data_IF_651399978187
#
_entry.id   IF_651399978187
#
_cell.length_a   1.000
_cell.length_b   1.000
_cell.length_c   1.000
_cell.angle_alpha   90.00
_cell.angle_beta   90.00
_cell.angle_gamma   90.00
#
_symmetry.space_group_name_H-M   'P 1'
#
loop_
_entity.id
_entity.type
_entity.pdbx_description
1 polymer ?
#
# COMPACT_ATOMS: atom_id res chain seq x y z
N UNK A 1 -30.63 -4.30 -30.69
CA UNK A 1 -30.45 -5.32 -29.77
C UNK A 1 -29.13 -5.31 -28.71
N UNK A 2 -30.05 -5.08 -27.72
CA UNK A 2 -29.10 -4.82 -26.47
C UNK A 2 -28.57 -5.85 -25.32
N UNK A 3 -26.69 -6.29 -26.10
CA UNK A 3 -26.47 -7.30 -25.24
C UNK A 3 -26.34 -6.91 -23.91
N UNK A 4 -26.94 -7.52 -22.76
CA UNK A 4 -26.80 -7.49 -21.80
C UNK A 4 -25.89 -8.21 -21.12
N UNK A 5 -24.44 -7.73 -20.68
CA UNK A 5 -23.32 -7.78 -20.27
C UNK A 5 -23.53 -8.14 -19.02
N UNK A 6 -23.28 -9.80 -18.95
CA UNK A 6 -23.25 -10.55 -17.61
C UNK A 6 -22.78 -9.43 -16.76
N UNK A 7 -22.92 -9.34 -15.82
CA UNK A 7 -21.99 -8.41 -14.45
C UNK A 7 -21.36 -10.01 -13.72
N UNK A 8 -20.08 -9.66 -14.18
CA UNK A 8 -18.90 -10.96 -13.21
C UNK A 8 -19.74 -10.25 -11.76
N UNK A 9 -20.33 -10.76 -11.04
CA UNK A 9 -20.28 -10.59 -9.99
C UNK A 9 -19.56 -11.11 -8.79
N UNK A 10 -18.47 -10.31 -8.77
CA UNK A 10 -17.36 -10.26 -7.75
C UNK A 10 -17.87 -10.12 -6.57
N UNK A 11 -18.86 -11.15 -6.10
CA UNK A 11 -19.49 -10.89 -4.62
C UNK A 11 -18.09 -11.54 -4.28
N UNK A 12 -17.18 -10.92 -3.39
CA UNK A 12 -16.31 -12.07 -2.68
C UNK A 12 -17.25 -12.99 -1.94
N UNK A 13 -17.16 -14.25 -2.60
CA UNK A 13 -18.39 -15.36 -2.70
C UNK A 13 -17.97 -15.28 -0.75
N UNK A 14 -19.86 -15.91 -0.59
CA UNK A 14 -19.90 -15.80 0.95
C UNK A 14 -18.95 -16.43 1.48
N UNK A 15 -18.56 -15.66 2.75
CA UNK A 15 -17.26 -16.04 3.64
C UNK A 15 -17.48 -18.31 3.90
N UNK A 16 -16.68 -18.67 3.47
CA UNK A 16 -16.92 -20.39 3.74
C UNK A 16 -16.91 -20.43 5.08
N UNK A 17 -18.39 -21.42 4.96
CA UNK A 17 -18.96 -21.60 6.53
C UNK A 17 -17.72 -21.90 7.37
N UNK A 18 -18.49 -20.87 8.01
CA UNK A 18 -17.46 -20.69 9.65
C UNK A 18 -17.43 -22.04 9.82
N UNK A 19 -16.46 -23.59 9.83
CA UNK A 19 -16.39 -24.46 10.50
C UNK A 19 -16.43 -23.93 11.87
N UNK A 20 -17.16 -24.86 12.46
CA UNK A 20 -17.03 -24.69 14.35
C UNK A 20 -15.80 -25.06 14.79
N UNK A 21 -14.82 -23.83 14.93
CA UNK A 21 -13.59 -24.61 15.13
C UNK A 21 -13.80 -23.91 17.36
N UNK A 22 -13.63 -25.06 17.44
CA UNK A 22 -13.51 -24.97 19.21
C UNK A 22 -12.97 -24.02 19.47
N UNK A 23 -14.20 -23.15 20.77
CA UNK A 23 -13.71 -21.93 21.71
C UNK A 23 -11.68 -21.92 21.86
N UNK A 24 -11.59 -21.19 20.73
CA UNK A 24 -9.99 -21.25 20.75
C UNK A 24 -9.69 -19.72 20.29
N UNK A 25 -8.32 -19.27 21.45
CA UNK A 25 -7.99 -18.06 21.64
C UNK A 25 -7.46 -17.33 20.30
N UNK A 26 -6.63 -18.70 19.68
CA UNK A 26 -6.10 -18.06 17.94
C UNK A 26 -7.36 -17.81 16.67
N UNK A 27 -6.97 -16.30 16.30
CA UNK A 27 -8.17 -15.96 15.03
C UNK A 27 -7.49 -16.11 13.74
N UNK A 28 -7.56 -17.19 13.20
CA UNK A 28 -6.86 -17.15 11.52
C UNK A 28 -8.00 -16.61 10.93
N UNK A 29 -7.26 -15.88 9.63
CA UNK A 29 -7.93 -14.98 8.38
C UNK A 29 -7.55 -15.62 7.50
N UNK A 30 -8.53 -15.86 6.53
CA UNK A 30 -8.20 -17.54 5.06
C UNK A 30 -8.75 -15.96 3.83
N UNK A 31 -8.32 -16.24 2.70
CA UNK A 31 -8.34 -15.16 1.77
C UNK A 31 -9.73 -16.25 0.75
N UNK A 32 -9.82 -15.07 -0.11
CA UNK A 32 -11.37 -15.96 -0.97
C UNK A 32 -10.68 -17.63 -1.84
N UNK A 33 -10.00 -18.22 -1.44
CA UNK A 33 -9.80 -19.51 -1.73
C UNK A 33 -9.00 -20.62 -0.67
N UNK A 34 -9.13 -19.76 0.85
CA UNK A 34 -9.05 -20.42 1.84
C UNK A 34 -7.85 -20.20 1.93
N UNK A 35 -7.08 -19.68 1.14
CA UNK A 35 -5.13 -19.54 2.18
C UNK A 35 -5.42 -19.01 3.38
N UNK A 36 -4.57 -19.62 4.56
CA UNK A 36 -4.22 -18.26 5.45
C UNK A 36 -3.22 -17.10 5.17
N UNK A 37 -4.04 -16.00 5.08
CA UNK A 37 -3.42 -15.03 5.01
C UNK A 37 -2.72 -14.33 6.36
N UNK A 38 -3.23 -14.59 7.74
CA UNK A 38 -2.87 -13.89 9.10
C UNK A 38 -3.31 -14.92 9.73
N UNK A 39 -2.42 -14.74 10.67
CA UNK A 39 -3.17 -15.43 12.14
C UNK A 39 -2.50 -14.51 13.47
N UNK A 40 -3.52 -14.61 14.18
CA UNK A 40 -3.15 -13.54 16.00
C UNK A 40 -3.65 -14.74 16.70
N UNK A 41 -3.11 -14.90 17.82
CA UNK A 41 -2.89 -15.53 19.26
C UNK A 41 -3.46 -14.39 20.38
N UNK A 42 -4.60 -14.44 20.47
CA UNK A 42 -5.42 -13.33 21.39
C UNK A 42 -4.90 -13.79 23.07
N UNK A 43 -5.08 -15.38 22.74
CA UNK A 43 -4.29 -15.74 24.19
C UNK A 43 -3.00 -15.30 24.89
N UNK A 44 -1.78 -14.65 23.99
CA UNK A 44 -0.53 -14.67 24.14
C UNK A 44 -0.76 -13.16 24.29
N UNK A 45 -1.86 -12.45 24.80
CA UNK A 45 -1.63 -10.48 25.33
C UNK A 45 -1.71 -10.62 25.98
N UNK A 46 -2.30 -11.98 27.46
CA UNK A 46 -1.97 -12.06 28.55
C UNK A 46 -3.06 -11.55 29.20
N UNK A 47 -4.16 -11.66 28.27
CA UNK A 47 -5.42 -10.89 29.37
C UNK A 47 -6.33 -12.36 29.69
N UNK A 48 -7.10 -11.98 30.35
CA UNK A 48 -7.59 -13.16 31.53
C UNK A 48 -8.92 -14.30 30.88
N UNK A 49 -8.99 -15.35 30.70
CA UNK A 49 -9.35 -16.09 29.76
C UNK A 49 -10.77 -15.79 28.93
N UNK A 50 -11.50 -15.60 30.04
CA UNK A 50 -12.88 -14.94 29.40
C UNK A 50 -12.87 -13.88 28.46
N UNK A 51 -11.89 -12.76 28.52
CA UNK A 51 -12.13 -11.97 28.06
C UNK A 51 -11.42 -12.17 26.76
N UNK A 52 -9.71 -13.23 26.83
CA UNK A 52 -9.43 -13.21 25.69
C UNK A 52 -9.83 -13.68 24.55
N UNK A 53 -10.84 -14.87 25.13
CA UNK A 53 -12.01 -15.69 24.55
C UNK A 53 -13.05 -14.81 23.72
N UNK A 54 -13.94 -13.89 24.24
CA UNK A 54 -14.86 -12.76 23.91
C UNK A 54 -14.10 -11.72 22.81
N UNK A 55 -13.18 -11.67 22.85
CA UNK A 55 -12.27 -10.48 22.61
C UNK A 55 -11.95 -11.30 20.75
N UNK A 56 -11.35 -12.52 20.64
CA UNK A 56 -10.76 -13.75 19.59
C UNK A 56 -11.97 -13.73 19.24
N UNK A 57 -13.50 -14.17 19.34
CA UNK A 57 -14.84 -14.55 19.09
C UNK A 57 -15.08 -12.80 18.09
N UNK A 58 -15.05 -11.89 18.66
CA UNK A 58 -15.38 -10.79 18.17
C UNK A 58 -14.44 -10.21 17.17
N UNK A 59 -13.47 -10.31 17.05
CA UNK A 59 -12.32 -10.28 16.37
C UNK A 59 -12.31 -11.53 14.96
N UNK A 60 -13.23 -12.38 15.38
CA UNK A 60 -12.66 -13.54 14.04
C UNK A 60 -14.18 -13.14 13.48
N UNK A 61 -15.12 -12.83 13.87
CA UNK A 61 -16.61 -12.74 13.65
C UNK A 61 -16.52 -11.32 12.42
N UNK A 62 -16.56 -10.32 13.50
CA UNK A 62 -16.47 -8.74 13.31
C UNK A 62 -15.74 -8.57 12.16
N UNK A 63 -14.71 -9.25 11.70
CA UNK A 63 -13.28 -8.72 10.87
C UNK A 63 -13.58 -9.43 10.28
N UNK A 64 -14.07 -10.59 10.30
CA UNK A 64 -13.69 -11.96 8.88
C UNK A 64 -13.81 -11.15 7.44
N UNK A 65 -14.55 -9.98 6.97
CA UNK A 65 -14.39 -9.69 5.49
C UNK A 65 -13.56 -8.13 5.73
N UNK A 66 -13.00 -7.78 6.90
CA UNK A 66 -12.28 -6.66 6.54
C UNK A 66 -10.96 -7.15 6.06
N UNK A 67 -10.28 -5.48 5.77
CA UNK A 67 -8.98 -5.55 5.11
C UNK A 67 -8.39 -6.17 6.16
N UNK A 68 -6.70 -6.26 5.35
CA UNK A 68 -5.97 -6.90 6.58
C UNK A 68 -5.60 -5.39 6.95
N UNK A 69 -5.48 -4.24 6.45
CA UNK A 69 -5.21 -3.15 7.39
C UNK A 69 -6.12 -2.88 8.56
N UNK A 70 -7.19 -3.08 8.51
CA UNK A 70 -8.26 -3.38 9.33
C UNK A 70 -7.95 -4.03 10.43
N UNK A 71 -7.85 -5.28 10.24
CA UNK A 71 -7.32 -6.09 11.04
C UNK A 71 -6.34 -5.92 12.04
N UNK A 72 -5.10 -5.42 11.10
CA UNK A 72 -3.86 -5.26 12.01
C UNK A 72 -4.32 -4.10 12.72
N UNK A 73 -4.65 -3.17 12.59
CA UNK A 73 -5.16 -2.39 13.83
C UNK A 73 -6.72 -2.20 14.66
N UNK A 74 -7.08 -3.48 14.55
CA UNK A 74 -8.27 -3.82 15.70
C UNK A 74 -7.03 -4.92 16.52
N UNK A 75 -6.09 -5.71 16.07
CA UNK A 75 -4.88 -6.44 16.66
C UNK A 75 -3.93 -5.50 17.87
N UNK A 76 -3.93 -4.38 16.77
CA UNK A 76 -2.70 -3.14 18.02
C UNK A 76 -3.57 -2.50 18.83
N UNK A 77 -5.25 -2.26 18.97
CA UNK A 77 -6.39 -2.20 19.74
C UNK A 77 -6.45 -3.31 20.84
N UNK A 78 -6.53 -4.57 20.75
CA UNK A 78 -5.92 -5.36 21.60
C UNK A 78 -5.41 -5.37 22.25
N UNK A 79 -3.64 -5.36 21.68
CA UNK A 79 -2.70 -5.48 22.47
C UNK A 79 -2.53 -3.95 23.00
N UNK A 80 -3.05 -2.86 22.84
CA UNK A 80 -3.33 -1.61 23.61
C UNK A 80 -3.71 -1.78 24.77
N UNK A 81 -4.81 -2.59 24.67
CA UNK A 81 -6.28 -3.27 25.90
C UNK A 81 -5.51 -4.10 26.88
N UNK A 82 -4.46 -4.76 26.29
CA UNK A 82 -4.20 -6.00 27.48
C UNK A 82 -2.98 -5.28 27.68
N UNK A 83 -1.89 -4.42 27.32
CA UNK A 83 -1.29 -3.60 28.18
C UNK A 83 -1.61 -3.04 29.69
N UNK A 84 -2.85 -2.09 28.95
CA UNK A 84 -3.70 -1.19 29.68
C UNK A 84 -4.67 -2.33 30.75
N UNK A 85 -4.88 -3.58 30.87
CA UNK A 85 -5.86 -4.37 31.75
C UNK A 85 -4.69 -4.98 32.52
N UNK A 86 -3.08 -5.23 32.13
CA UNK A 86 -2.14 -5.68 33.15
C UNK A 86 -1.64 -4.63 34.05
N UNK A 87 -1.91 -3.05 33.29
CA UNK A 87 -1.27 -2.22 34.28
C UNK A 87 -2.38 -1.62 35.46
N UNK A 88 -3.73 -1.62 35.10
CA UNK A 88 -5.07 -1.21 35.79
C UNK A 88 -5.04 -2.20 36.69
N UNK A 89 -4.89 -3.72 36.48
CA UNK A 89 -4.77 -4.29 37.46
C UNK A 89 -6.41 -4.91 38.17
N UNK A 90 -7.18 -4.02 37.57
CA UNK A 90 -8.62 -4.37 38.00
C UNK A 90 -9.59 -5.07 36.99
N UNK A 91 -9.08 -5.10 36.32
CA UNK A 91 -9.76 -6.35 34.81
C UNK A 91 -9.20 -7.35 34.97
N UNK A 92 -10.37 -8.25 35.38
CA UNK A 92 -10.08 -9.63 35.72
C UNK A 92 -10.77 -10.59 34.82
N UNK A 93 -12.24 -10.20 34.79
CA UNK A 93 -13.12 -11.38 34.17
C UNK A 93 -13.45 -10.07 32.98
N UNK A 94 -14.92 -10.92 32.54
CA UNK A 94 -16.17 -9.98 31.40
C UNK A 94 -16.79 -8.98 32.27
N UNK A 95 -17.11 -9.14 33.71
CA UNK A 95 -17.79 -8.47 34.54
C UNK A 95 -17.33 -7.23 34.91
N UNK A 96 -15.94 -7.13 34.48
CA UNK A 96 -14.97 -5.73 35.14
C UNK A 96 -15.18 -4.79 33.82
N UNK A 97 -15.39 -5.40 32.59
CA UNK A 97 -15.84 -4.47 31.29
C UNK A 97 -17.31 -3.34 31.82
N UNK A 98 -16.92 -2.58 32.23
CA UNK A 98 -17.53 -1.99 32.76
C UNK A 98 -17.76 -0.17 32.04
N UNK A 99 -18.57 0.41 32.58
CA UNK A 99 -18.15 2.05 32.01
C UNK A 99 -17.06 2.76 32.95
N UNK A 100 -17.27 2.14 34.04
CA UNK A 100 -15.79 2.67 34.75
C UNK A 100 -14.15 2.51 34.45
N UNK A 101 -14.42 1.13 33.94
CA UNK A 101 -13.31 0.78 33.01
C UNK A 101 -13.21 1.86 32.03
N UNK A 102 -14.24 1.85 31.10
CA UNK A 102 -13.80 2.50 29.91
C UNK A 102 -13.19 3.96 30.01
N UNK A 103 -13.67 4.54 31.16
CA UNK A 103 -12.92 5.70 31.93
C UNK A 103 -11.67 5.82 31.81
N UNK A 104 -11.22 4.92 33.04
CA UNK A 104 -10.04 4.29 33.38
C UNK A 104 -8.90 4.34 31.94
N UNK A 105 -9.87 4.03 30.81
CA UNK A 105 -8.71 2.68 29.73
C UNK A 105 -8.31 4.25 28.99
N UNK A 106 -9.45 5.20 29.05
CA UNK A 106 -9.25 6.89 28.34
C UNK A 106 -8.58 7.71 28.73
N UNK A 107 -7.98 7.37 30.47
CA UNK A 107 -7.54 8.07 31.00
C UNK A 107 -5.88 7.72 30.59
N UNK A 108 -5.53 5.99 30.60
CA UNK A 108 -4.18 5.74 30.62
C UNK A 108 -3.97 6.13 29.17
N UNK A 109 -4.94 6.15 27.45
CA UNK A 109 -4.49 6.25 26.73
C UNK A 109 -4.33 7.45 26.10
N UNK A 110 -4.42 8.60 27.36
CA UNK A 110 -4.21 10.18 27.50
C UNK A 110 -2.37 10.06 27.86
N UNK A 111 -1.88 8.63 28.68
CA UNK A 111 -0.78 9.41 29.03
C UNK A 111 0.60 8.50 28.30
N UNK A 112 -0.50 7.93 27.10
CA UNK A 112 0.54 6.80 25.77
C UNK A 112 1.34 7.92 25.16
N UNK A 113 2.54 7.21 24.92
CA UNK A 113 3.86 7.38 24.25
C UNK A 113 3.85 6.37 23.01
N UNK A 114 4.99 6.98 22.29
CA UNK A 114 5.04 5.99 20.73
C UNK A 114 6.23 5.39 21.13
N UNK A 115 6.87 4.26 21.21
CA UNK A 115 8.00 3.89 21.42
C UNK A 115 9.13 4.37 20.80
N UNK A 116 8.65 4.36 19.59
CA UNK A 116 10.56 5.03 18.55
C UNK A 116 10.40 6.36 18.69
N UNK A 117 9.08 6.81 19.16
CA UNK A 117 9.11 8.44 18.80
C UNK A 117 9.44 9.54 20.02
N UNK A 118 8.56 8.09 21.06
CA UNK A 118 8.82 9.26 22.45
C UNK A 118 7.95 10.69 22.42
N UNK A 119 7.03 10.18 21.63
CA UNK A 119 6.20 11.38 21.52
C UNK A 119 4.94 11.08 21.92
N UNK A 120 4.13 11.42 22.36
CA UNK A 120 2.51 11.57 22.98
C UNK A 120 1.52 10.78 21.79
N UNK A 121 1.05 9.88 21.91
CA UNK A 121 -0.22 9.29 20.56
C UNK A 121 -1.10 10.41 19.95
N UNK A 122 -1.23 10.61 19.27
CA UNK A 122 -1.97 11.45 18.37
C UNK A 122 -3.24 11.40 18.47
N UNK A 123 -4.02 12.31 18.79
CA UNK A 123 -5.67 11.86 19.45
C UNK A 123 -6.41 11.63 18.38
N UNK A 124 -6.70 11.30 17.14
CA UNK A 124 -6.60 10.40 16.10
C UNK A 124 -6.33 8.78 16.54
N UNK A 125 -4.65 8.33 17.09
CA UNK A 125 -4.25 7.09 16.74
C UNK A 125 -5.24 6.85 18.69
N UNK A 126 -5.53 7.43 19.73
CA UNK A 126 -5.89 7.39 20.70
C UNK A 126 -7.97 7.19 20.47
N UNK A 127 -8.43 7.72 19.90
CA UNK A 127 -9.49 7.39 19.37
C UNK A 127 -10.02 6.24 18.24
N UNK A 128 -8.81 6.05 17.46
CA UNK A 128 -8.72 4.82 16.89
C UNK A 128 -9.18 3.58 17.48
N UNK A 129 -8.01 3.26 18.37
CA UNK A 129 -8.13 2.36 19.65
C UNK A 129 -8.88 2.17 20.26
N UNK A 130 -9.57 3.72 20.71
CA UNK A 130 -10.40 3.33 21.50
C UNK A 130 -12.31 2.82 20.70
N UNK A 131 -12.29 3.72 19.47
CA UNK A 131 -13.03 2.75 18.45
C UNK A 131 -13.15 1.54 18.22
N UNK A 132 -11.84 0.54 18.32
CA UNK A 132 -12.32 -0.99 17.60
C UNK A 132 -12.39 -1.41 19.11
N UNK A 133 -11.63 -1.53 20.18
CA UNK A 133 -11.91 -1.68 21.41
C UNK A 133 -13.56 -1.65 21.32
N UNK A 134 -14.32 -0.65 20.78
CA UNK A 134 -15.75 -0.29 21.33
C UNK A 134 -16.61 -1.50 20.35
N UNK A 135 -16.15 -1.58 18.64
CA UNK A 135 -16.79 -2.25 18.32
C UNK A 135 -17.09 -3.65 18.43
N UNK A 136 -16.01 -4.19 18.60
CA UNK A 136 -15.72 -5.41 19.18
C UNK A 136 -16.62 -5.75 20.80
N UNK A 137 -16.66 -5.00 21.42
CA UNK A 137 -17.85 -5.09 22.66
C UNK A 137 -19.14 -5.08 22.18
N UNK A 138 -19.31 -4.18 21.34
CA UNK A 138 -20.99 -3.57 21.17
C UNK A 138 -21.07 -5.03 20.17
N UNK A 139 -20.08 -5.53 19.17
CA UNK A 139 -20.57 -6.73 18.83
C UNK A 139 -20.82 -8.18 19.67
N UNK A 140 -19.98 -8.14 20.55
CA UNK A 140 -20.56 -8.89 21.92
C UNK A 140 -21.65 -9.16 22.31
N UNK A 141 -21.89 -7.60 22.75
CA UNK A 141 -23.57 -7.03 23.31
C UNK A 141 -24.12 -7.71 22.77
N UNK A 142 -24.46 -7.47 21.15
CA UNK A 142 -25.01 -8.06 19.97
C UNK A 142 -25.55 -9.10 20.34
N UNK A 143 -24.36 -10.09 19.69
CA UNK A 143 -24.30 -11.56 19.73
C UNK A 143 -24.80 -12.58 21.36
N UNK A 144 -24.32 -12.02 22.20
CA UNK A 144 -23.78 -12.69 23.63
C UNK A 144 -23.86 -11.52 24.35
N UNK A 145 -25.35 -11.54 24.59
CA UNK A 145 -25.74 -9.84 25.79
C UNK A 145 -25.28 -10.40 27.44
N UNK A 146 -25.81 -11.70 27.33
CA UNK A 146 -25.21 -12.45 29.05
C UNK A 146 -23.89 -12.33 29.65
N UNK A 147 -22.73 -12.71 28.21
CA UNK A 147 -21.39 -12.53 28.48
C UNK A 147 -20.81 -10.89 28.68
N UNK A 148 -21.53 -10.26 28.94
CA UNK A 148 -20.62 -8.95 29.21
C UNK A 148 -22.08 -8.29 30.28
N UNK A 149 -21.87 -7.06 31.10
CA UNK A 149 -22.33 -5.93 31.75
C UNK A 149 -23.63 -5.68 31.23
N UNK A 150 -24.99 -5.39 31.49
CA UNK A 150 -25.83 -4.64 30.94
C UNK A 150 -25.30 -3.17 30.26
N UNK A 151 -24.98 -2.84 30.99
CA UNK A 151 -24.60 -1.38 30.39
C UNK A 151 -23.16 -0.88 30.46
N UNK A 152 -22.39 -0.69 29.32
CA UNK A 152 -21.10 -0.57 28.89
C UNK A 152 -20.93 0.77 28.14
N UNK A 153 -21.17 2.07 28.51
CA UNK A 153 -20.98 3.69 28.40
C UNK A 153 -19.97 4.01 27.39
N UNK A 154 -19.91 4.22 26.27
CA UNK A 154 -18.60 4.89 25.35
C UNK A 154 -18.83 5.95 24.97
N UNK A 155 -18.10 7.19 25.70
CA UNK A 155 -18.32 8.31 25.19
C UNK A 155 -18.12 9.02 23.77
N UNK A 156 -19.14 9.51 23.31
CA UNK A 156 -19.09 9.52 21.46
C UNK A 156 -18.12 10.62 20.81
N UNK A 157 -17.44 11.54 22.06
CA UNK A 157 -16.44 12.60 21.57
C UNK A 157 -15.66 12.62 22.60
N UNK A 158 -14.76 11.80 22.87
CA UNK A 158 -13.51 11.88 24.20
C UNK A 158 -12.03 12.79 23.32
N UNK A 159 -11.94 12.77 22.20
CA UNK A 159 -11.07 14.57 21.69
C UNK A 159 -11.47 15.06 20.74
N UNK A 160 -12.57 16.16 20.87
CA UNK A 160 -13.55 16.44 19.88
C UNK A 160 -12.42 16.80 18.67
N UNK A 161 -11.55 17.56 19.32
CA UNK A 161 -10.34 18.56 18.09
C UNK A 161 -9.87 17.24 16.93
N UNK A 162 -9.93 16.56 16.29
CA UNK A 162 -9.12 15.96 15.27
C UNK A 162 -8.54 17.10 14.09
N UNK A 163 -8.37 18.63 14.55
CA UNK A 163 -7.65 19.09 13.55
C UNK A 163 -6.12 18.10 13.22
N UNK A 164 -6.53 17.78 12.19
CA UNK A 164 -4.87 16.97 11.87
C UNK A 164 -3.97 18.52 11.70
N UNK A 165 -2.75 18.83 11.98
CA UNK A 165 -2.26 19.54 11.37
C UNK A 165 -2.37 19.99 9.59
N UNK A 166 -2.05 21.09 9.20
CA UNK A 166 -2.17 21.46 8.11
C UNK A 166 -1.24 20.36 7.40
N UNK A 167 -1.42 19.17 6.31
CA UNK A 167 -0.61 19.13 5.34
C UNK A 167 -0.01 19.70 4.91
N UNK A 168 1.00 19.51 4.62
CA UNK A 168 2.56 20.25 3.70
C UNK A 168 2.09 19.78 2.57
N UNK A 169 1.62 20.53 1.55
CA UNK A 169 1.19 21.26 0.14
C UNK A 169 2.37 21.15 -0.92
N UNK A 170 2.03 20.06 -1.51
CA UNK A 170 3.20 20.30 -2.86
C UNK A 170 2.68 21.28 -4.23
N UNK A 171 3.54 22.43 -4.74
CA UNK A 171 2.79 23.05 -5.24
C UNK A 171 3.14 22.66 -6.84
N UNK A 172 2.89 22.80 -8.21
CA UNK A 172 2.28 22.68 -8.98
C UNK A 172 4.05 22.64 -9.54
N UNK A 173 5.19 23.12 -9.63
CA UNK A 173 5.88 23.97 -9.53
C UNK A 173 6.81 22.13 -9.10
N UNK A 174 6.71 22.04 -7.79
CA UNK A 174 7.13 20.89 -7.07
C UNK A 174 6.67 19.25 -8.00
N UNK A 175 5.15 19.42 -8.10
CA UNK A 175 4.61 18.33 -8.95
C UNK A 175 5.22 18.19 -10.56
N UNK A 176 5.54 18.91 -11.28
CA UNK A 176 6.22 19.12 -12.31
C UNK A 176 8.18 18.91 -11.99
N UNK A 177 8.51 18.99 -11.31
CA UNK A 177 10.05 18.80 -11.01
C UNK A 177 9.66 17.31 -10.62
N UNK A 178 9.29 16.96 -9.53
CA UNK A 178 8.75 15.31 -8.91
C UNK A 178 9.00 14.44 -10.70
N UNK A 179 7.98 14.60 -11.41
CA UNK A 179 7.26 14.12 -12.57
C UNK A 179 7.94 14.53 -13.52
N UNK A 180 9.21 15.17 -13.72
CA UNK A 180 10.47 15.47 -14.74
C UNK A 180 11.38 14.33 -14.25
N UNK A 181 11.65 14.23 -12.82
CA UNK A 181 12.73 13.22 -12.33
C UNK A 181 12.47 11.69 -12.54
N UNK A 182 10.77 11.48 -11.91
CA UNK A 182 10.55 9.86 -12.23
C UNK A 182 10.33 9.40 -13.62
N UNK A 183 9.94 10.58 -14.75
CA UNK A 183 9.97 9.75 -15.63
C UNK A 183 11.90 9.29 -16.50
N UNK A 184 12.82 10.92 -15.99
CA UNK A 184 14.43 10.15 -16.26
C UNK A 184 14.59 8.77 -15.21
N UNK A 185 14.21 8.64 -14.18
CA UNK A 185 14.18 7.20 -13.67
C UNK A 185 13.51 6.34 -14.10
N UNK A 186 12.57 6.21 -14.50
CA UNK A 186 11.65 5.28 -15.53
C UNK A 186 12.36 4.95 -16.76
N UNK A 187 12.99 5.83 -17.92
CA UNK A 187 13.66 5.87 -18.94
C UNK A 187 14.71 5.32 -18.45
N UNK A 188 15.83 5.28 -17.66
CA UNK A 188 17.19 4.42 -17.11
C UNK A 188 16.74 3.26 -17.07
N UNK A 189 15.12 3.06 -16.20
CA UNK A 189 14.86 1.35 -15.36
C UNK A 189 14.69 0.87 -16.85
N UNK A 190 13.58 1.67 -17.86
CA UNK A 190 13.28 0.86 -18.86
C UNK A 190 14.26 0.22 -19.69
N UNK A 191 15.49 1.52 -20.24
CA UNK A 191 16.44 1.59 -20.47
C UNK A 191 17.64 -0.32 -20.61
N UNK A 192 17.41 -0.16 -19.36
CA UNK A 192 18.58 -1.00 -18.84
C UNK A 192 17.37 -2.54 -18.37
N UNK A 193 16.35 -2.63 -18.64
CA UNK A 193 15.12 -3.63 -19.12
C UNK A 193 15.19 -4.35 -20.40
N UNK A 194 15.61 -3.34 -21.34
CA UNK A 194 15.28 -3.59 -22.46
C UNK A 194 16.85 -4.36 -22.55
N UNK A 195 17.73 -3.58 -22.04
CA UNK A 195 18.98 -3.91 -22.83
C UNK A 195 19.35 -5.64 -22.25
N UNK A 196 18.86 -5.86 -20.73
CA UNK A 196 18.35 -7.20 -20.19
C UNK A 196 17.38 -8.09 -21.06
N UNK A 197 16.20 -7.92 -21.93
CA UNK A 197 15.88 -8.44 -22.71
C UNK A 197 16.74 -9.23 -23.84
N UNK A 198 17.41 -8.19 -24.51
CA UNK A 198 18.24 -8.41 -25.57
C UNK A 198 19.61 -8.96 -25.27
N UNK A 199 20.02 -9.27 -24.17
CA UNK A 199 21.19 -10.35 -23.09
C UNK A 199 20.21 -11.01 -23.63
N UNK A 200 19.15 -11.90 -23.15
CA UNK A 200 18.71 -12.91 -22.98
C UNK A 200 17.85 -13.22 -24.17
N UNK A 201 17.52 -12.62 -25.38
CA UNK A 201 17.37 -13.20 -26.28
C UNK A 201 18.38 -13.71 -27.64
N UNK A 202 19.89 -13.14 -27.07
CA UNK A 202 20.87 -12.98 -27.87
C UNK A 202 22.11 -14.20 -27.17
N UNK A 203 22.51 -15.06 -27.46
CA UNK A 203 23.28 -16.10 -27.43
C UNK A 203 24.85 -15.79 -27.08
N UNK A 204 25.11 -14.39 -27.96
CA UNK A 204 26.31 -13.39 -28.48
C UNK A 204 26.04 -12.41 -27.67
N UNK A 205 27.30 -11.44 -28.18
CA UNK A 205 27.06 -9.57 -27.46
C UNK A 205 26.23 -9.02 -28.28
N UNK A 206 25.90 -8.21 -26.76
CA UNK A 206 24.54 -6.75 -27.54
C UNK A 206 25.63 -5.93 -27.71
N UNK A 207 25.69 -5.28 -28.35
CA UNK A 207 26.24 -4.05 -28.89
C UNK A 207 26.10 -2.87 -27.83
N UNK A 208 27.32 -2.44 -27.74
CA UNK A 208 27.13 -1.52 -26.66
C UNK A 208 27.49 -2.12 -24.88
N UNK A 209 27.52 -3.49 -25.02
CA UNK A 209 27.48 -4.16 -23.92
C UNK A 209 28.32 -4.83 -23.73
N UNK A 210 29.02 -4.80 -22.10
CA UNK A 210 30.25 -5.52 -21.88
C UNK A 210 29.95 -6.81 -21.60
N UNK A 211 30.81 -8.12 -22.20
CA UNK A 211 30.49 -9.05 -22.50
C UNK A 211 30.36 -9.96 -21.01
N UNK A 212 31.27 -9.52 -19.96
CA UNK A 212 31.23 -10.34 -18.14
C UNK A 212 29.67 -9.53 -17.89
N UNK A 213 28.84 -8.42 -18.32
CA UNK A 213 27.70 -8.43 -17.70
C UNK A 213 26.28 -9.02 -18.54
N UNK A 214 26.92 -9.60 -19.77
CA UNK A 214 26.16 -9.92 -20.80
C UNK A 214 25.84 -11.68 -20.19
N UNK A 215 27.09 -11.89 -19.82
CA UNK A 215 27.04 -13.44 -19.31
C UNK A 215 27.05 -13.94 -17.79
N UNK A 216 26.95 -12.54 -17.05
CA UNK A 216 26.33 -12.44 -15.60
C UNK A 216 24.75 -12.42 -15.70
N UNK A 217 24.33 -11.74 -16.57
CA UNK A 217 22.88 -11.40 -16.55
C UNK A 217 22.29 -12.59 -17.06
N UNK A 218 22.71 -13.61 -18.16
CA UNK A 218 22.48 -14.60 -17.83
C UNK A 218 22.69 -15.72 -16.74
N UNK A 219 23.63 -15.60 -16.61
CA UNK A 219 23.77 -16.72 -15.23
C UNK A 219 22.54 -16.30 -14.08
N UNK A 220 22.73 -15.32 -13.62
CA UNK A 220 21.28 -14.75 -13.22
C UNK A 220 19.88 -15.03 -13.24
N UNK A 221 19.35 -14.78 -14.59
CA UNK A 221 18.19 -15.45 -15.07
C UNK A 221 17.81 -16.87 -15.32
N UNK A 222 19.21 -18.03 -15.50
CA UNK A 222 19.04 -19.22 -15.06
C UNK A 222 18.76 -19.84 -13.97
N UNK A 223 19.42 -18.98 -13.02
CA UNK A 223 19.44 -19.52 -11.52
C UNK A 223 18.26 -19.46 -10.81
N UNK A 224 17.29 -18.34 -10.61
CA UNK A 224 15.22 -18.04 -10.42
C UNK A 224 15.21 -18.36 -11.52
N UNK A 225 14.73 -18.90 -12.74
CA UNK A 225 14.03 -18.78 -13.86
C UNK A 225 13.46 -17.27 -14.04
N UNK A 226 14.32 -16.21 -14.49
CA UNK A 226 14.35 -15.39 -15.04
C UNK A 226 13.84 -13.97 -13.71
N UNK A 227 13.99 -14.39 -12.21
CA UNK A 227 13.69 -13.78 -11.42
C UNK A 227 15.10 -13.04 -10.47
N UNK A 228 15.46 -12.35 -10.46
CA UNK A 228 16.90 -12.64 -9.36
C UNK A 228 16.65 -13.08 -8.35
N UNK A 229 18.09 -13.96 -8.30
CA UNK A 229 18.14 -14.98 -7.02
C UNK A 229 18.30 -14.42 -5.93
N UNK A 230 18.20 -14.92 -4.80
CA UNK A 230 18.73 -14.54 -3.50
C UNK A 230 20.47 -14.30 -3.53
N UNK A 231 21.26 -13.62 -2.99
CA UNK A 231 22.43 -13.53 -2.75
C UNK A 231 23.16 -14.94 -2.86
N UNK A 232 22.54 -15.77 -1.64
CA UNK A 232 22.97 -16.82 -1.05
C UNK A 232 22.80 -17.95 -2.12
N UNK A 233 21.57 -17.83 -2.94
CA UNK A 233 21.26 -18.73 -4.22
C UNK A 233 21.98 -18.39 -5.09
N UNK A 234 22.71 -17.05 -5.83
CA UNK A 234 23.56 -17.12 -7.04
C UNK A 234 25.19 -17.82 -6.66
N UNK A 235 25.96 -17.50 -4.72
CA UNK A 235 27.00 -17.88 -4.77
C UNK A 235 26.75 -19.51 -4.74
N UNK A 236 25.78 -19.84 -4.49
CA UNK A 236 25.76 -21.32 -4.70
C UNK A 236 25.72 -22.00 -5.65
N UNK A 237 25.26 -21.11 -7.08
CA UNK A 237 24.94 -21.42 -8.32
C UNK A 237 26.54 -20.94 -9.09
N UNK A 238 27.15 -20.92 -8.63
CA UNK A 238 28.60 -20.07 -8.92
C UNK A 238 29.10 -18.78 -9.53
N UNK A 239 27.92 -17.89 -9.25
CA UNK A 239 27.72 -16.40 -9.64
C UNK A 239 29.16 -16.09 -8.67
N UNK A 240 29.85 -15.47 -8.83
CA UNK A 240 31.26 -14.67 -8.49
C UNK A 240 30.79 -13.03 -7.64
N UNK A 241 30.74 -12.94 -6.80
CA UNK A 241 30.21 -11.71 -6.06
C UNK A 241 31.10 -10.30 -6.37
N UNK A 242 32.35 -10.55 -6.62
CA UNK A 242 33.51 -9.75 -7.15
C UNK A 242 32.75 -8.92 -8.80
N UNK A 243 32.44 -10.17 -9.80
CA UNK A 243 31.89 -9.34 -10.63
C UNK A 243 29.97 -9.05 -10.66
N UNK A 244 29.44 -9.61 -9.75
CA UNK A 244 28.26 -8.59 -9.31
C UNK A 244 28.89 -7.26 -9.01
N UNK A 245 29.12 -6.94 -8.07
CA UNK A 245 30.01 -5.91 -7.28
C UNK A 245 30.46 -4.89 -8.55
N UNK A 246 31.20 -4.99 -9.07
CA UNK A 246 31.78 -4.92 -10.37
C UNK A 246 30.87 -4.08 -10.83
N UNK A 247 29.92 -4.60 -11.63
CA UNK A 247 28.31 -3.93 -11.95
C UNK A 247 26.95 -3.85 -11.56
N UNK A 248 27.44 -3.05 -10.35
CA UNK A 248 26.60 -2.13 -9.45
C UNK A 248 26.04 -2.93 -8.24
N UNK A 249 26.20 -4.30 -8.18
CA UNK A 249 25.32 -5.24 -7.05
C UNK A 249 24.38 -6.40 -7.48
N UNK A 250 23.67 -6.98 -6.75
CA UNK A 250 22.75 -7.78 -7.19
C UNK A 250 21.35 -6.58 -7.30
N UNK A 251 21.06 -5.84 -6.70
CA UNK A 251 19.96 -5.03 -7.11
C UNK A 251 19.68 -3.96 -8.19
N UNK A 252 21.07 -3.74 -8.70
CA UNK A 252 21.61 -2.88 -9.90
C UNK A 252 20.73 -3.97 -11.01
N UNK A 253 21.98 -5.23 -10.89
CA UNK A 253 21.73 -6.28 -12.08
C UNK A 253 19.93 -6.96 -12.28
N UNK A 254 19.11 -6.49 -11.50
CA UNK A 254 17.97 -6.58 -11.20
C UNK A 254 17.31 -6.27 -11.92
N UNK A 255 17.68 -5.00 -11.91
CA UNK A 255 16.90 -4.20 -13.36
C UNK A 255 17.18 -4.77 -15.01
N UNK A 256 18.10 -4.87 -14.75
CA UNK A 256 18.08 -6.46 -16.33
C UNK A 256 16.61 -7.51 -16.60
N UNK A 257 16.73 -8.08 -15.75
CA UNK A 257 15.31 -9.09 -15.51
C UNK A 257 14.17 -8.51 -14.99
N UNK A 258 13.85 -7.85 -14.47
CA UNK A 258 12.78 -7.18 -14.13
C UNK A 258 12.35 -6.04 -13.03
N UNK A 259 11.62 -5.53 -12.45
CA UNK A 259 10.69 -4.52 -11.86
C UNK A 259 11.64 -4.41 -10.36
N UNK A 260 12.50 -3.69 -9.97
CA UNK A 260 13.40 -3.11 -8.37
C UNK A 260 12.22 -2.79 -7.67
N UNK A 261 12.60 -3.04 -6.40
CA UNK A 261 12.44 -2.05 -5.27
C UNK A 261 12.69 -0.20 -5.45
N UNK A 262 14.01 -0.76 -6.18
CA UNK A 262 14.23 1.16 -6.33
C UNK A 262 13.85 1.57 -7.08
N UNK A 263 12.89 1.34 -8.55
CA UNK A 263 12.96 1.66 -9.85
C UNK A 263 10.96 2.06 -9.61
N UNK A 264 10.91 0.84 -8.63
CA UNK A 264 8.98 0.77 -8.91
C UNK A 264 8.49 2.48 -7.86
N UNK A 265 9.21 3.19 -7.28
CA UNK A 265 9.08 4.47 -6.52
C UNK A 265 8.55 5.35 -7.69
N UNK A 266 9.39 5.25 -8.43
CA UNK A 266 9.05 6.48 -10.24
C UNK A 266 7.74 6.23 -10.82
N UNK A 267 7.86 5.28 -11.05
CA UNK A 267 6.35 4.30 -11.73
C UNK A 267 5.08 4.90 -10.65
N UNK A 268 4.95 4.32 -9.40
CA UNK A 268 4.15 4.80 -8.68
C UNK A 268 3.65 6.28 -8.89
N UNK A 269 4.69 7.25 -8.15
CA UNK A 269 4.84 8.30 -8.21
C UNK A 269 3.66 8.82 -9.28
N UNK A 270 4.67 8.76 -10.26
CA UNK A 270 3.90 9.24 -11.69
C UNK A 270 2.48 8.78 -12.16
N UNK A 271 2.01 7.82 -11.43
CA UNK A 271 0.98 7.16 -11.52
C UNK A 271 0.03 7.94 -10.65
N UNK A 272 0.37 8.26 -9.26
CA UNK A 272 -0.30 8.89 -8.43
C UNK A 272 -0.62 10.21 -8.44
N UNK A 273 0.21 10.94 -8.87
CA UNK A 273 0.35 12.43 -9.70
C UNK A 273 -0.98 12.36 -11.15
N UNK A 274 -0.63 11.56 -11.73
CA UNK A 274 -1.59 11.40 -13.22
C UNK A 274 -2.92 11.14 -12.70
N UNK A 275 -3.25 10.40 -12.03
CA UNK A 275 -4.40 9.36 -11.67
C UNK A 275 -5.17 10.72 -10.30
N UNK A 276 -4.30 11.47 -9.84
CA UNK A 276 -4.73 11.69 -8.16
C UNK A 276 -5.59 10.55 -7.51
N UNK A 277 -4.72 9.28 -7.42
CA UNK A 277 -5.38 7.79 -7.04
C UNK A 277 -4.74 7.99 -5.08
N UNK A 278 -6.18 7.16 -4.85
CA UNK A 278 -5.66 6.63 -3.41
C UNK A 278 -4.15 6.12 -3.44
N UNK A 279 -3.18 6.37 -2.65
CA UNK A 279 -1.73 5.08 -2.85
C UNK A 279 -2.08 4.31 -2.44
N UNK A 280 -3.43 3.29 -1.34
CA UNK A 280 -3.98 2.14 -1.53
C UNK A 280 -4.33 1.44 -2.32
N UNK A 281 -5.19 2.24 -2.87
CA UNK A 281 -6.08 2.31 -3.66
C UNK A 281 -5.11 1.88 -5.63
N UNK A 282 -4.04 2.63 -5.58
CA UNK A 282 -3.10 2.14 -6.41
C UNK A 282 -2.03 1.27 -6.44
N UNK A 283 -1.72 0.97 -5.13
CA UNK A 283 -0.89 0.09 -4.88
C UNK A 283 -1.52 -1.59 -5.45
N UNK A 284 -2.93 -1.96 -5.35
CA UNK A 284 -3.71 -2.38 -5.44
C UNK A 284 -4.56 -2.79 -7.17
N UNK A 285 -3.82 -2.05 -7.82
CA UNK A 285 -4.30 -1.80 -9.14
C UNK A 285 -3.64 -3.37 -9.31
N UNK A 286 -4.76 -3.97 -10.78
CA UNK A 286 -4.14 -5.08 -11.36
C UNK A 286 -3.71 -4.79 -12.62
N UNK A 287 -3.42 -6.19 -13.23
CA UNK A 287 -2.84 -6.43 -14.75
C UNK A 287 -3.74 -5.74 -15.68
N UNK A 288 -4.77 -5.69 -15.40
CA UNK A 288 -6.22 -5.67 -16.04
C UNK A 288 -6.79 -4.27 -16.32
N UNK A 289 -5.75 -3.43 -15.26
CA UNK A 289 -6.81 -1.94 -15.14
C UNK A 289 -6.85 -1.13 -16.49
N UNK A 290 -6.20 -1.29 -17.57
CA UNK A 290 -6.33 -0.95 -19.36
C UNK A 290 -7.64 -1.44 -20.04
N UNK A 291 -8.34 -0.56 -20.11
CA UNK A 291 -9.65 -0.40 -21.23
C UNK A 291 -9.66 0.28 -22.38
N UNK A 292 -9.88 -0.06 -23.65
CA UNK A 292 -10.24 1.20 -24.76
C UNK A 292 -11.03 2.15 -24.21
N UNK A 293 -10.84 3.08 -25.02
CA UNK A 293 -11.97 4.59 -24.40
C UNK A 293 -13.10 3.86 -25.36
N UNK A 294 -14.56 4.20 -24.77
CA UNK A 294 -15.58 3.60 -26.40
C UNK A 294 -15.86 4.72 -27.55
N UNK A 295 -15.46 6.06 -27.25
CA UNK A 295 -15.50 6.76 -28.00
C UNK A 295 -14.12 7.34 -28.70
N UNK A 296 -12.74 6.64 -28.84
CA UNK A 296 -11.87 7.60 -29.05
C UNK A 296 -10.77 6.52 -28.82
N UNK A 297 -10.51 6.24 -30.04
CA UNK A 297 -9.14 4.99 -30.52
C UNK A 297 -8.07 5.39 -29.52
N UNK A 298 -7.75 6.69 -29.77
CA UNK A 298 -6.58 7.46 -29.16
C UNK A 298 -6.22 7.33 -27.42
N UNK A 299 -7.39 7.04 -26.92
CA UNK A 299 -7.36 6.95 -25.58
C UNK A 299 -7.60 5.52 -24.51
N UNK A 300 -7.25 5.40 -23.39
CA UNK A 300 -7.21 4.78 -23.03
C UNK A 300 -7.82 4.97 -21.51
N UNK A 301 -9.04 4.03 -20.94
CA UNK A 301 -9.76 4.22 -19.53
C UNK A 301 -8.84 3.41 -18.74
N UNK A 302 -7.87 3.65 -17.74
CA UNK A 302 -7.24 3.38 -16.64
C UNK A 302 -8.22 3.14 -15.44
N UNK A 303 -8.61 2.19 -14.81
CA UNK A 303 -9.23 1.80 -13.77
C UNK A 303 -8.40 1.40 -12.25
N UNK A 304 -8.83 1.97 -11.11
CA UNK A 304 -7.97 1.42 -10.51
C UNK A 304 -9.62 1.23 -8.95
N UNK A 305 -9.39 0.36 -7.82
CA UNK A 305 -10.46 0.26 -6.77
C UNK A 305 -9.94 0.20 -5.74
N UNK A 306 -10.63 1.15 -4.66
CA UNK A 306 -10.00 0.55 -3.19
C UNK A 306 -10.47 -1.01 -2.62
N UNK A 307 -9.84 -1.76 -2.86
CA UNK A 307 -10.82 -2.97 -1.89
C UNK A 307 -11.28 -2.14 -0.43
N UNK A 308 -12.73 -2.51 -0.10
CA UNK A 308 -13.08 -2.29 0.76
C UNK A 308 -13.91 -3.42 1.33
N UNK A 309 -13.68 -3.87 2.71
CA UNK A 309 -14.39 -4.91 3.39
C UNK A 309 -15.94 -4.36 3.47
N UNK A 310 -17.10 -5.06 2.79
CA UNK A 310 -18.27 -4.43 3.10
C UNK A 310 -19.00 -5.01 1.56
N UNK A 311 -20.37 -4.98 1.65
CA UNK A 311 -21.38 -5.39 0.95
C UNK A 311 -21.45 -4.19 0.00
N UNK A 312 -21.46 -2.67 -0.17
CA UNK A 312 -21.33 -1.69 -0.82
C UNK A 312 -19.31 -1.77 -1.41
N UNK A 313 -19.91 -2.15 -2.44
CA UNK A 313 -18.69 -1.80 -4.25
C UNK A 313 -18.63 -0.85 -4.29
N UNK A 314 -18.06 0.13 -3.75
CA UNK A 314 -17.76 1.63 -4.19
C UNK A 314 -17.71 1.19 -5.93
N UNK A 315 -17.96 1.93 -6.92
CA UNK A 315 -17.23 2.05 -8.08
C UNK A 315 -15.90 2.53 -8.14
N UNK A 316 -15.15 1.49 -9.46
CA UNK A 316 -13.65 1.56 -9.27
C UNK A 316 -14.22 3.34 -9.59
N UNK A 317 -12.59 4.04 -9.54
CA UNK A 317 -12.18 5.03 -10.45
C UNK A 317 -12.11 4.78 -11.95
N UNK A 318 -12.33 5.39 -12.72
CA UNK A 318 -11.63 5.69 -14.05
C UNK A 318 -11.53 6.76 -14.47
N UNK A 319 -10.16 7.06 -15.52
CA UNK A 319 -9.79 8.24 -15.85
C UNK A 319 -9.13 8.00 -17.16
N UNK A 320 -9.66 9.06 -18.16
CA UNK A 320 -9.48 8.64 -19.55
C UNK A 320 -7.85 9.55 -19.75
N UNK A 321 -6.84 9.00 -20.66
CA UNK A 321 -5.76 9.39 -20.53
C UNK A 321 -5.10 8.89 -22.60
N UNK A 322 -4.66 9.80 -22.60
CA UNK A 322 -3.96 10.01 -24.77
C UNK A 322 -2.96 9.20 -24.91
N UNK A 323 -3.21 8.21 -25.23
CA UNK A 323 -2.12 7.02 -25.05
C UNK A 323 -0.91 7.34 -26.33
N UNK A 324 -1.18 8.73 -27.12
CA UNK A 324 0.02 9.47 -27.83
C UNK A 324 0.81 10.10 -27.06
N UNK A 325 0.66 10.58 -25.90
CA UNK A 325 1.84 11.13 -24.79
C UNK A 325 2.86 9.86 -24.42
N UNK A 326 4.04 10.25 -24.83
CA UNK A 326 5.09 9.11 -24.11
C UNK A 326 4.92 8.88 -22.66
N UNK A 327 4.48 9.28 -21.52
CA UNK A 327 4.76 9.22 -20.45
C UNK A 327 3.39 8.88 -20.02
N UNK A 328 1.84 9.14 -20.52
CA UNK A 328 0.65 8.80 -20.21
C UNK A 328 0.85 7.82 -19.53
N UNK A 329 -0.28 7.74 -18.56
CA UNK A 329 -0.79 6.87 -17.39
C UNK A 329 -0.06 5.11 -18.21
N UNK A 330 -1.60 4.95 -19.16
CA UNK A 330 -1.77 4.03 -20.00
C UNK A 330 0.07 3.28 -20.24
N UNK A 331 0.84 4.13 -21.24
CA UNK A 331 2.14 3.72 -21.61
C UNK A 331 2.59 3.22 -20.75
N UNK A 332 3.13 4.30 -19.05
CA UNK A 332 3.90 3.86 -18.01
C UNK A 332 3.22 2.34 -17.32
N UNK A 333 1.78 2.05 -17.54
CA UNK A 333 1.45 0.67 -16.66
C UNK A 333 1.69 -0.11 -18.13
N UNK A 334 2.10 -0.44 -19.28
CA UNK A 334 2.41 -0.77 -20.45
C UNK A 334 4.21 -1.90 -20.08
N UNK A 335 4.64 -0.56 -19.51
CA UNK A 335 6.18 -0.97 -19.43
C UNK A 335 6.42 -1.37 -17.68
N UNK A 336 5.41 -0.93 -16.93
CA UNK A 336 5.04 -2.54 -15.67
C UNK A 336 4.79 -3.45 -15.75
N UNK A 337 3.63 -3.99 -17.07
CA UNK A 337 3.41 -5.04 -17.20
C UNK A 337 4.45 -5.71 -18.15
N UNK A 338 5.21 -5.25 -18.72
CA UNK A 338 6.41 -5.94 -19.22
C UNK A 338 7.42 -6.49 -18.24
N UNK A 339 7.96 -5.28 -17.40
CA UNK A 339 9.06 -5.38 -16.28
C UNK A 339 8.54 -6.41 -14.97
N UNK A 340 7.11 -6.17 -14.75
CA UNK A 340 6.53 -7.09 -13.84
C UNK A 340 6.14 -8.42 -14.16
N UNK A 341 6.24 -8.79 -15.27
CA UNK A 341 5.93 -10.19 -16.62
C UNK A 341 6.82 -11.48 -15.89
N UNK A 342 7.80 -11.47 -15.42
CA UNK A 342 9.04 -12.63 -14.90
C UNK A 342 7.92 -12.45 -13.13
N UNK A 343 8.23 -11.52 -12.60
CA UNK A 343 7.48 -11.36 -11.52
C UNK A 343 5.91 -12.10 -10.86
N UNK A 344 5.50 -11.97 -12.03
CA UNK A 344 3.43 -12.26 -12.06
C UNK A 344 3.86 -14.06 -11.98
N UNK A 345 5.17 -14.91 -12.81
CA UNK A 345 4.61 -16.46 -12.54
C UNK A 345 5.19 -16.25 -11.18
N UNK A 346 6.05 -15.87 -10.74
CA UNK A 346 6.59 -16.48 -9.22
C UNK A 346 5.97 -15.63 -8.44
N UNK A 347 4.83 -15.12 -8.54
CA UNK A 347 3.77 -14.63 -7.34
C UNK A 347 3.23 -15.35 -6.95
N UNK A 348 2.22 -15.31 -5.62
CA UNK A 348 1.09 -15.85 -5.16
C UNK A 348 0.16 -16.04 -5.56
N UNK A 349 -0.97 -17.19 -5.56
CA UNK A 349 -2.46 -16.75 -6.70
C UNK A 349 -2.84 -15.54 -6.34
N UNK A 350 -2.89 -15.25 -5.16
CA UNK A 350 -3.35 -14.05 -5.00
C UNK A 350 -2.76 -12.40 -4.95
N UNK A 351 -1.50 -12.33 -5.45
CA UNK A 351 -1.01 -11.01 -6.42
C UNK A 351 -0.39 -11.44 -7.47
N UNK A 352 -0.47 -12.74 -8.24
CA UNK A 352 -0.13 -12.66 -9.63
C UNK A 352 -1.08 -11.71 -10.43
N UNK A 353 -2.14 -11.22 -10.46
CA UNK A 353 -2.84 -9.87 -10.85
C UNK A 353 -2.81 -8.64 -10.37
N UNK A 354 -1.82 -8.89 -9.96
CA UNK A 354 -1.20 -7.26 -9.23
C UNK A 354 0.18 -6.91 -9.94
N UNK A 355 -0.21 -5.23 -10.38
CA UNK A 355 0.55 -4.38 -11.02
C UNK A 355 1.36 -4.17 -10.65
N UNK A 356 2.16 -4.05 -9.45
CA UNK A 356 3.08 -3.78 -8.25
C UNK A 356 3.58 -4.58 -7.45
N UNK A 357 4.16 -6.15 -8.47
CA UNK A 357 5.04 -6.77 -8.14
C UNK A 357 6.49 -6.42 -7.45
N UNK A 358 7.06 -6.89 -6.77
CA UNK A 358 7.91 -6.46 -6.20
C UNK A 358 9.04 -7.74 -5.95
N UNK A 359 10.02 -8.33 -5.78
CA UNK A 359 10.63 -9.54 -5.26
C UNK A 359 11.50 -8.54 -3.90
N UNK A 360 10.95 -9.52 -3.03
CA UNK A 360 11.36 -9.17 -1.98
C UNK A 360 12.84 -10.11 -1.32
N UNK A 361 13.81 -8.97 -1.02
CA UNK A 361 14.94 -9.41 -0.24
C UNK A 361 15.10 -10.77 0.73
N UNK A 362 14.05 -9.78 1.73
CA UNK A 362 14.00 -11.17 2.72
C UNK A 362 13.99 -12.19 2.72
N UNK A 363 12.79 -12.77 1.84
CA UNK A 363 12.09 -13.91 2.02
C UNK A 363 11.97 -14.39 0.63
N UNK A 364 12.59 -13.92 -0.33
CA UNK A 364 12.55 -14.41 -2.00
C UNK A 364 11.29 -14.58 -2.39
N UNK A 365 10.88 -13.97 -1.86
CA UNK A 365 9.24 -14.20 -2.61
C UNK A 365 9.30 -13.54 -3.12
N UNK A 366 8.34 -13.11 -4.53
CA UNK A 366 7.16 -12.16 -4.96
C UNK A 366 5.95 -11.74 -4.11
N UNK A 367 5.64 -10.81 -3.61
CA UNK A 367 4.85 -10.09 -3.52
C UNK A 367 4.62 -9.09 -3.72
N UNK A 368 2.74 -8.07 -3.64
CA UNK A 368 2.45 -7.14 -3.63
C UNK A 368 3.61 -6.48 -3.03
N UNK A 369 3.90 -4.90 -3.73
CA UNK A 369 4.45 -3.66 -2.55
C UNK A 369 3.77 -3.73 -1.57
N UNK A 370 4.54 -3.62 -0.27
CA UNK A 370 3.84 -3.45 1.36
C UNK A 370 3.57 -1.30 1.41
N UNK A 371 2.93 -0.93 1.53
CA UNK A 371 2.82 0.35 2.11
C UNK A 371 4.06 0.53 2.62
N UNK A 372 4.76 -0.14 3.93
CA UNK A 372 5.80 0.34 4.53
C UNK A 372 6.98 0.37 3.27
N UNK A 373 7.03 -0.46 2.50
CA UNK A 373 8.10 -0.87 1.64
C UNK A 373 8.10 0.24 0.52
N UNK A 374 7.41 0.65 0.29
CA UNK A 374 6.99 1.77 -0.76
C UNK A 374 7.46 3.11 -0.02
N UNK A 375 7.17 3.61 1.67
CA UNK A 375 7.30 4.82 2.17
C UNK A 375 8.84 4.67 2.29
N UNK A 376 9.41 3.46 2.52
CA UNK A 376 10.87 3.35 2.69
C UNK A 376 11.80 3.28 1.00
N UNK A 377 11.25 2.96 0.34
CA UNK A 377 11.32 3.64 -1.46
C UNK A 377 11.85 5.19 -1.39
N UNK A 378 10.69 5.56 -1.23
CA UNK A 378 10.58 7.03 -1.37
C UNK A 378 11.72 8.02 -0.96
N UNK A 379 12.39 7.39 0.33
CA UNK A 379 13.66 8.84 0.71
C UNK A 379 14.69 8.18 -0.03
N UNK A 380 15.19 7.14 -0.38
CA UNK A 380 16.53 6.80 -0.93
C UNK A 380 16.10 7.57 -2.53
N UNK A 381 14.86 7.71 -2.83
CA UNK A 381 14.41 7.88 -4.55
C UNK A 381 14.81 9.60 -4.36
N UNK A 382 14.50 10.57 -3.27
CA UNK A 382 14.39 11.74 -3.30
C UNK A 382 15.79 11.76 -2.61
N UNK A 383 16.66 11.43 -2.05
CA UNK A 383 18.06 11.47 -1.89
C UNK A 383 18.97 11.55 -3.38
N UNK A 384 18.47 10.39 -4.28
CA UNK A 384 19.29 9.87 -4.96
C UNK A 384 18.99 11.29 -5.97
N UNK A 385 17.85 11.67 -6.39
CA UNK A 385 17.46 12.21 -7.51
C UNK A 385 17.80 13.88 -7.06
N UNK A 386 18.21 14.36 -5.87
CA UNK A 386 18.67 15.77 -5.19
C UNK A 386 20.30 15.26 -5.95
N UNK A 387 21.16 14.56 -5.41
CA UNK A 387 21.96 14.48 -5.84
C UNK A 387 22.67 14.44 -7.43
N UNK A 388 21.91 13.71 -7.87
CA UNK A 388 22.16 14.27 -9.53
C UNK A 388 21.64 15.62 -9.75
N UNK A 389 20.06 16.25 -9.38
CA UNK A 389 20.27 17.59 -9.49
C UNK A 389 21.54 18.15 -8.77
N UNK A 390 22.03 18.14 -7.98
CA UNK A 390 23.63 18.86 -7.44
C UNK A 390 24.23 18.98 -8.63
N UNK A 391 24.48 17.49 -9.28
CA UNK A 391 25.54 17.62 -10.01
C UNK A 391 25.23 18.30 -11.29
N UNK A 392 24.08 18.14 -12.04
CA UNK A 392 23.50 18.76 -13.13
C UNK A 392 23.42 20.22 -12.70
N UNK A 393 23.15 21.22 -11.45
CA UNK A 393 22.87 22.50 -11.51
C UNK A 393 24.76 22.73 -11.10
N UNK A 394 25.68 22.21 -10.86
CA UNK A 394 27.15 22.32 -11.03
C UNK A 394 27.51 22.40 -11.88
N UNK A 395 27.31 21.46 -12.74
CA UNK A 395 27.52 21.33 -14.75
C UNK A 395 27.15 22.55 -15.66
N UNK A 396 25.98 22.89 -15.24
CA UNK A 396 24.85 23.70 -15.93
C UNK A 396 24.21 25.04 -15.07
N UNK A 397 24.79 25.83 -14.32
CA UNK A 397 24.22 26.51 -13.61
C UNK A 397 23.53 27.64 -14.39
N UNK A 398 23.25 27.69 -15.72
CA UNK A 398 22.44 28.75 -16.06
C UNK A 398 21.19 28.25 -16.45
N UNK A 399 21.33 26.80 -16.52
CA UNK A 399 19.78 25.68 -16.73
C UNK A 399 19.66 25.09 -15.33
N UNK A 400 19.89 25.55 -14.15
CA UNK A 400 19.44 25.24 -12.74
C UNK A 400 18.22 24.42 -12.22
N UNK A 401 18.27 22.86 -12.06
CA UNK A 401 16.96 22.40 -11.79
C UNK A 401 16.68 22.64 -10.21
N UNK A 402 15.15 23.03 -9.79
CA UNK A 402 15.02 22.46 -8.10
C UNK A 402 15.24 21.60 -7.64
N UNK A 403 15.35 21.51 -6.49
CA UNK A 403 15.64 20.58 -5.36
C UNK A 403 14.01 19.82 -5.36
N UNK A 404 14.31 18.61 -5.30
CA UNK A 404 13.02 17.63 -4.73
C UNK A 404 12.69 18.17 -3.37
N UNK A 405 10.98 18.35 -2.69
CA UNK A 405 11.28 18.80 -1.45
C UNK A 405 11.19 17.43 -0.84
N UNK A 406 11.31 16.94 0.33
CA UNK A 406 10.85 16.09 1.24
C UNK A 406 9.38 15.90 1.06
N UNK A 407 8.75 14.66 0.73
CA UNK A 407 7.35 14.29 0.75
C UNK A 407 6.88 12.87 0.84
N UNK A 408 5.69 12.63 1.38
CA UNK A 408 5.13 11.52 1.53
C UNK A 408 4.28 10.94 0.33
N UNK A 409 3.87 10.19 0.24
CA UNK A 409 3.17 9.83 -1.12
C UNK A 409 1.80 9.95 -0.61
N UNK A 410 0.99 10.16 0.67
CA UNK A 410 -0.39 10.41 1.07
C UNK A 410 -0.12 12.19 0.48
N UNK A 411 0.62 12.66 0.36
CA UNK A 411 0.24 13.80 -0.09
C UNK A 411 0.17 14.09 -1.65
N UNK A 412 0.62 13.43 -2.44
CA UNK A 412 0.30 13.92 -3.73
C UNK A 412 -1.14 13.89 -3.96
N UNK A 413 -1.90 13.21 -3.62
CA UNK A 413 -3.17 13.28 -3.96
C UNK A 413 -4.35 14.37 -3.24
N UNK A 414 -3.58 14.90 -2.27
CA UNK A 414 -3.98 16.28 -1.87
C UNK A 414 -3.53 17.50 -2.68
N UNK A 415 -2.02 17.43 -2.99
CA UNK A 415 -1.60 18.35 -3.66
C UNK A 415 -2.30 18.70 -4.77
N UNK A 416 -2.01 17.46 -5.63
CA UNK A 416 -2.59 17.66 -7.44
C UNK A 416 -4.07 17.94 -7.13
N UNK A 417 -5.04 17.25 -5.90
CA UNK A 417 -6.79 17.85 -6.05
C UNK A 417 -6.48 19.71 -5.32
N UNK A 418 -5.46 20.13 -4.80
CA UNK A 418 -5.49 21.45 -4.55
C UNK A 418 -4.90 22.10 -5.94
N UNK A 419 -3.77 21.75 -6.50
CA UNK A 419 -3.43 21.96 -8.27
C UNK A 419 -4.63 22.48 -9.28
N UNK A 420 -5.53 21.13 -9.23
CA UNK A 420 -6.74 20.72 -9.98
C UNK A 420 -8.03 21.88 -9.50
N UNK A 421 -8.11 21.93 -8.27
CA UNK A 421 -8.99 22.99 -7.84
C UNK A 421 -8.85 24.09 -8.21
N UNK A 422 -7.14 25.10 -8.00
CA UNK A 422 -7.09 26.24 -8.57
C UNK A 422 -7.00 26.45 -10.03
N UNK A 423 -7.14 25.41 -10.62
CA UNK A 423 -6.94 25.34 -12.05
C UNK A 423 -8.47 25.42 -12.54
N UNK A 424 -9.39 25.01 -12.25
CA UNK A 424 -10.71 24.81 -12.36
C UNK A 424 -10.97 26.27 -11.83
N UNK A 425 -10.40 27.25 -11.61
CA UNK A 425 -10.81 28.61 -11.05
C UNK A 425 -11.61 28.50 -9.68
N UNK A 426 -11.49 26.98 -9.05
CA UNK A 426 -11.52 27.20 -7.33
C UNK A 426 -13.66 26.25 -7.60
N UNK A 427 -13.41 25.34 -8.93
CA UNK A 427 -14.73 24.37 -9.19
C UNK A 427 -14.24 22.77 -8.66
N UNK A 428 -15.88 23.24 -6.74
CA UNK A 428 -15.32 22.00 -6.26
C UNK A 428 -16.26 20.91 -6.19
N UNK A 429 -17.18 20.70 -7.45
CA UNK A 429 -17.82 19.72 -8.28
C UNK A 429 -16.51 19.14 -9.00
N UNK A 430 -15.61 19.80 -9.77
CA UNK A 430 -15.00 19.42 -11.16
C UNK A 430 -13.69 18.49 -9.74
N UNK A 431 -13.44 18.89 -9.00
CA UNK A 431 -12.23 18.56 -7.87
C UNK A 431 -12.94 17.58 -7.31
N UNK A 432 -14.18 17.69 -6.92
CA UNK A 432 -14.58 16.30 -6.38
C UNK A 432 -14.77 15.08 -7.15
N UNK A 433 -15.06 15.48 -8.61
CA UNK A 433 -15.08 14.13 -9.31
C UNK A 433 -13.29 13.68 -9.83
N UNK A 434 -12.61 14.71 -9.66
CA UNK A 434 -11.32 14.02 -9.48
C UNK A 434 -11.07 13.07 -8.76
N UNK A 435 -11.25 13.91 -7.51
CA UNK A 435 -11.07 12.69 -6.55
C UNK A 435 -11.90 11.68 -6.32
N UNK A 436 -13.09 11.49 -7.37
CA UNK A 436 -14.00 10.51 -6.97
C UNK A 436 -14.66 11.02 -5.31
N UNK A 437 -14.86 11.40 -4.64
CA UNK A 437 -15.30 11.55 -3.48
C UNK A 437 -17.14 11.92 -3.51
N UNK A 438 -17.98 10.74 -2.91
CA UNK A 438 -19.15 10.84 -3.03
C UNK A 438 -20.08 12.11 -2.61
N UNK A 439 -19.01 13.01 -0.96
CA UNK A 439 -19.77 13.84 -0.78
C UNK A 439 -18.80 14.87 -0.58
N UNK A 440 -19.46 16.63 -1.06
CA UNK A 440 -19.27 17.58 -0.96
C UNK A 440 -17.78 18.10 -0.15
N UNK A 441 -18.62 17.64 1.30
CA UNK A 441 -17.96 18.22 2.93
C UNK A 441 -16.36 16.99 2.50
N UNK A 442 -16.32 16.06 2.12
CA UNK A 442 -15.20 15.41 2.22
C UNK A 442 -14.21 15.77 1.38
N UNK A 443 -14.42 16.73 0.49
CA UNK A 443 -13.67 17.27 -0.66
C UNK A 443 -12.94 19.00 0.11
N UNK A 444 -13.97 19.49 0.68
CA UNK A 444 -13.91 20.54 1.33
C UNK A 444 -13.17 20.78 2.67
N UNK A 445 -13.14 19.11 3.75
CA UNK A 445 -12.23 19.46 4.98
C UNK A 445 -11.29 19.05 4.12
N UNK A 446 -10.70 18.75 3.28
CA UNK A 446 -9.34 18.51 2.51
C UNK A 446 -8.68 19.45 1.84
N UNK A 447 -9.58 20.23 1.52
CA UNK A 447 -8.94 21.89 0.73
C UNK A 447 -8.56 22.94 2.02
N UNK A 448 -9.64 22.91 3.23
CA UNK A 448 -9.20 23.66 4.51
C UNK A 448 -8.04 23.60 5.39
N UNK A 449 -7.62 22.60 5.01
CA UNK A 449 -6.39 21.70 6.07
C UNK A 449 -4.96 22.33 5.36
#
# INVERSE_FOLDING_TARGET
>A
MTVKRERIDRRFSQAPPILQEAANSEVIFRDGWGDIVKRYDVGKLGLPADIAMLLADAFRHHHAASSHDTQRHCWMAMRAFARFAAEDGLVRSTGDLTSAMVGRYIAWLDCQVGAQTNKPWSRGSRANVLMQLRQMIDWTKRRHPSRLPERIDFPSRVWPDRQADPRLRLGAEDLKAILSVCYEDIDEAWDRFETGRAILATSGLVEGVDLELCDLVRALAVVDGGVLPSQTLAIRSGVRLSAVNRHGGLRYLGGYLHLTGETVAAFFIALAIQTAGNPDALRMMTRDCQMAHPLDEHRILVEWAKPRAGAKVKRPQKRSFDRRRPYAAPNLIDRLLAMTAPLATRASRQDRNRLFLVKSEKKSAVTLIAGSTLAHALKPFIRRSNARIALWNKAAPERSRPFLPDFAAVLLRGSVATEYYKASGGDILATQDVLNHTRTDTTIARQSG
#
